data_IF_827761004497
#
_entry.id   IF_827761004497
#
_cell.length_a   1.000
_cell.length_b   1.000
_cell.length_c   1.000
_cell.angle_alpha   90.00
_cell.angle_beta   90.00
_cell.angle_gamma   90.00
#
_symmetry.space_group_name_H-M   'P 1'
#
loop_
_entity.id
_entity.type
_entity.pdbx_description
1 polymer ?
#
# COMPACT_ATOMS: atom_id res chain seq x y z
N UNK A 1 8.54 -6.57 -15.71
CA UNK A 1 8.04 -7.49 -15.28
C UNK A 1 8.43 -7.75 -13.50
N UNK A 2 7.96 -7.36 -12.52
CA UNK A 2 8.01 -6.97 -10.95
C UNK A 2 7.75 -8.43 -10.06
N UNK A 3 7.97 -8.12 -8.92
CA UNK A 3 7.81 -9.09 -7.40
C UNK A 3 7.07 -9.08 -6.94
N UNK A 4 6.18 -9.13 -7.32
CA UNK A 4 4.15 -9.22 -6.56
C UNK A 4 3.94 -10.11 -5.54
N UNK A 5 3.59 -9.37 -4.51
CA UNK A 5 3.02 -10.00 -3.13
C UNK A 5 1.76 -9.60 -2.86
N UNK A 6 0.68 -10.59 -2.90
CA UNK A 6 -0.83 -10.01 -2.96
C UNK A 6 -0.91 -10.58 -1.00
N UNK A 7 -1.22 -9.68 -0.65
CA UNK A 7 -1.79 -9.22 0.80
C UNK A 7 -3.18 -10.39 0.78
N UNK A 8 -3.20 -11.39 1.80
CA UNK A 8 -4.48 -12.17 2.43
C UNK A 8 -5.74 -11.09 2.83
N UNK A 9 -5.00 -10.62 3.57
CA UNK A 9 -6.53 -9.74 3.98
C UNK A 9 -7.18 -9.23 3.04
N UNK A 10 -8.63 -9.16 2.91
CA UNK A 10 -9.37 -8.70 2.39
C UNK A 10 -9.72 -6.97 2.58
N UNK A 11 -9.78 -6.68 3.55
CA UNK A 11 -9.19 -5.28 4.42
C UNK A 11 -8.20 -4.81 4.02
N UNK A 12 -7.54 -4.60 3.35
CA UNK A 12 -6.06 -4.39 2.69
C UNK A 12 -5.99 -2.75 1.59
N UNK A 13 -7.43 -3.70 0.94
CA UNK A 13 -7.32 -2.74 -0.40
C UNK A 13 -8.83 -2.04 -0.24
N UNK A 14 -8.93 -0.45 -1.00
CA UNK A 14 -10.30 -0.85 -1.88
C UNK A 14 -11.45 -0.16 -0.71
N UNK A 15 -12.79 -0.70 -1.30
CA UNK A 15 -14.01 -0.50 -0.65
C UNK A 15 -13.84 -1.22 0.73
N UNK A 16 -13.34 -2.04 0.95
CA UNK A 16 -13.71 -2.66 2.29
C UNK A 16 -12.25 -2.41 3.48
N UNK A 17 -11.01 -1.63 2.86
CA UNK A 17 -10.49 -1.23 3.43
C UNK A 17 -10.95 0.42 3.71
N UNK A 18 -11.78 1.00 2.85
CA UNK A 18 -12.43 2.07 3.70
C UNK A 18 -13.52 2.02 4.48
N UNK A 19 -14.54 0.81 4.28
CA UNK A 19 -15.60 0.09 5.21
C UNK A 19 -14.97 0.02 6.31
N UNK A 20 -13.73 -0.68 6.52
CA UNK A 20 -13.27 -0.86 7.75
C UNK A 20 -12.83 0.81 8.83
N UNK A 21 -12.22 1.87 8.01
CA UNK A 21 -11.87 2.99 8.59
C UNK A 21 -10.52 2.76 8.23
N UNK A 22 -10.15 2.07 7.60
CA UNK A 22 -8.63 2.07 6.96
C UNK A 22 -7.38 1.08 7.82
N UNK A 23 -6.54 1.74 8.27
CA UNK A 23 -5.35 1.17 8.93
C UNK A 23 -4.09 1.50 8.72
N UNK A 24 -3.12 0.86 9.15
CA UNK A 24 -1.53 1.37 9.30
C UNK A 24 -1.17 0.42 7.97
N UNK A 25 -0.22 1.24 7.25
CA UNK A 25 0.87 0.63 6.11
C UNK A 25 1.96 0.71 6.97
N UNK A 26 3.15 0.39 7.04
CA UNK A 26 4.56 0.17 7.22
C UNK A 26 5.73 -0.10 6.37
N UNK A 27 6.34 0.58 6.25
CA UNK A 27 7.91 -0.39 5.12
C UNK A 27 8.32 0.37 6.16
N UNK A 28 9.66 -1.71 6.20
CA UNK A 28 11.10 -1.44 6.81
C UNK A 28 11.96 -1.69 5.80
N UNK A 29 12.73 -0.98 5.82
CA UNK A 29 13.59 -0.77 4.74
C UNK A 29 15.50 -1.33 5.49
N UNK A 30 15.81 -1.72 4.72
CA UNK A 30 16.94 -2.73 5.04
C UNK A 30 17.86 -2.66 3.78
N UNK A 31 19.42 -2.70 3.79
CA UNK A 31 20.66 -2.85 2.62
C UNK A 31 20.37 -4.26 2.72
N UNK A 32 19.44 -5.32 3.58
CA UNK A 32 19.38 -6.42 3.04
C UNK A 32 17.48 -7.15 2.79
N UNK A 33 17.02 -6.25 2.87
CA UNK A 33 15.32 -6.84 3.15
C UNK A 33 14.41 -5.51 2.69
N UNK A 34 13.66 -5.59 2.28
CA UNK A 34 12.28 -4.69 2.19
C UNK A 34 11.01 -5.22 2.99
N UNK A 35 10.43 -5.16 4.23
CA UNK A 35 9.09 -6.09 4.66
C UNK A 35 8.43 -4.77 4.28
N UNK A 36 6.67 -5.42 4.10
CA UNK A 36 5.53 -4.10 3.80
C UNK A 36 4.70 -4.90 5.24
N UNK A 37 4.50 -4.01 5.98
CA UNK A 37 3.36 -4.44 6.86
C UNK A 37 1.49 -3.64 6.95
N UNK A 38 0.71 -4.52 7.10
CA UNK A 38 -0.42 -4.24 7.16
C UNK A 38 -1.75 -4.57 8.74
N UNK A 39 -1.81 -3.37 9.35
CA UNK A 39 -2.51 -3.73 10.16
C UNK A 39 -4.18 -2.89 9.79
N UNK A 40 -5.16 -3.70 9.90
CA UNK A 40 -6.39 -3.28 9.87
C UNK A 40 -6.74 -2.46 10.80
N UNK A 41 -7.53 -1.21 10.54
CA UNK A 41 -8.28 -0.74 11.95
C UNK A 41 -9.09 -1.47 12.91
N UNK A 42 -8.58 -1.19 14.59
CA UNK A 42 -9.09 -1.74 15.48
C UNK A 42 -8.52 -3.05 15.77
N UNK A 43 -7.33 -3.83 14.97
CA UNK A 43 -7.02 -4.77 15.45
C UNK A 43 -5.64 -4.68 15.98
N UNK A 44 -6.15 -5.87 16.95
CA UNK A 44 -5.31 -5.62 18.23
C UNK A 44 -3.89 -5.82 18.40
N UNK A 45 -3.34 -6.31 17.35
CA UNK A 45 -1.64 -6.55 16.34
C UNK A 45 -1.32 -5.22 16.14
N UNK A 46 -1.87 -4.20 16.37
CA UNK A 46 -0.90 -2.97 15.99
C UNK A 46 0.23 -2.83 17.23
N UNK A 47 1.15 -2.43 16.91
CA UNK A 47 2.42 -2.02 17.37
C UNK A 47 2.03 -0.72 18.25
N UNK A 48 1.78 -0.35 19.41
CA UNK A 48 1.52 0.84 19.99
C UNK A 48 2.57 1.68 19.60
N UNK A 49 3.81 1.88 19.04
CA UNK A 49 4.90 2.35 17.97
C UNK A 49 4.13 2.98 16.94
N UNK A 50 3.63 1.81 16.23
CA UNK A 50 2.74 2.44 14.56
C UNK A 50 1.24 3.09 14.88
N UNK A 51 0.66 2.70 16.21
CA UNK A 51 -0.51 3.46 16.74
C UNK A 51 -0.50 4.78 16.92
N UNK A 52 0.38 4.77 17.74
CA UNK A 52 1.41 6.32 18.51
C UNK A 52 1.83 6.55 17.91
N UNK A 53 3.08 7.60 17.00
CA UNK A 53 3.92 8.09 16.65
C UNK A 53 5.17 8.17 18.39
N UNK A 54 6.06 7.75 18.30
CA UNK A 54 6.93 7.60 18.80
C UNK A 54 8.11 8.62 18.24
N UNK A 55 9.36 8.69 19.36
CA UNK A 55 11.00 9.47 19.03
C UNK A 55 11.55 8.46 18.02
N UNK A 56 11.50 7.16 18.83
CA UNK A 56 12.07 5.37 18.57
C UNK A 56 11.32 4.38 18.22
N UNK A 57 11.69 3.69 17.31
CA UNK A 57 10.65 2.37 16.72
C UNK A 57 11.65 1.35 16.68
N UNK A 58 11.54 0.50 17.19
CA UNK A 58 11.54 -1.12 17.32
C UNK A 58 11.00 -1.76 16.37
N UNK A 59 11.02 -2.32 15.18
CA UNK A 59 10.57 -3.00 14.22
C UNK A 59 10.82 -4.51 14.41
N UNK A 60 11.67 -5.09 15.38
CA UNK A 60 11.88 -6.27 15.70
C UNK A 60 10.58 -6.97 16.20
N UNK A 61 9.57 -5.90 17.07
CA UNK A 61 8.55 -6.39 17.66
C UNK A 61 7.54 -6.18 16.68
N UNK A 62 7.10 -6.14 15.60
CA UNK A 62 5.88 -5.68 14.99
C UNK A 62 5.75 -7.25 14.29
N UNK A 63 5.80 -8.47 14.31
CA UNK A 63 5.41 -9.88 13.98
C UNK A 63 5.59 -9.86 12.44
N UNK A 64 5.35 -10.81 11.87
CA UNK A 64 5.58 -11.28 10.78
C UNK A 64 4.59 -10.47 9.74
N UNK A 65 5.56 -9.95 8.24
CA UNK A 65 5.35 -8.84 7.41
C UNK A 65 4.07 -9.26 6.76
N UNK A 66 3.40 -8.51 5.77
CA UNK A 66 2.52 -8.82 4.81
C UNK A 66 2.77 -9.23 3.62
N UNK A 67 3.98 -8.68 3.54
CA UNK A 67 5.43 -8.97 2.32
C UNK A 67 6.32 -9.15 2.65
N UNK A 68 7.16 -9.54 1.84
CA UNK A 68 8.78 -9.58 2.61
C UNK A 68 9.47 -10.13 1.17
N UNK A 69 10.58 -9.24 1.08
CA UNK A 69 11.69 -9.17 -0.11
C UNK A 69 13.03 -9.35 0.38
N UNK A 70 13.61 -10.62 0.41
CA UNK A 70 14.54 -10.72 0.92
C UNK A 70 15.67 -11.07 -0.08
N UNK A 71 17.34 -10.46 0.52
CA UNK A 71 17.95 -10.13 -0.21
C UNK A 71 19.08 -11.90 -0.87
N UNK A 72 17.67 -12.91 -0.64
CA UNK A 72 18.48 -14.22 -1.26
C UNK A 72 19.08 -14.44 -2.54
N UNK A 73 18.18 -13.75 -3.43
CA UNK A 73 18.69 -13.65 -5.10
C UNK A 73 18.39 -12.40 -5.40
N UNK A 74 19.12 -10.75 -4.48
CA UNK A 74 18.57 -9.82 -4.69
C UNK A 74 20.01 -9.24 -4.08
N UNK A 75 20.34 -8.80 -5.11
CA UNK A 75 21.20 -7.38 -4.19
C UNK A 75 21.06 -6.33 -3.68
N UNK A 76 20.15 -5.82 -2.80
CA UNK A 76 19.43 -5.08 -2.65
C UNK A 76 20.40 -3.36 -2.76
N UNK A 77 21.78 -3.10 -2.25
CA UNK A 77 22.59 -1.76 -2.46
C UNK A 77 22.93 -1.39 -3.75
N UNK A 78 22.82 -2.86 -5.09
CA UNK A 78 22.77 -2.12 -6.42
C UNK A 78 21.26 -2.00 -7.13
N UNK A 79 20.51 -2.48 -6.43
CA UNK A 79 19.37 -1.93 -7.17
C UNK A 79 18.35 -0.56 -6.17
N UNK A 80 18.46 -0.51 -5.01
CA UNK A 80 17.81 0.61 -4.31
C UNK A 80 18.83 1.83 -4.08
N UNK A 81 18.85 2.82 -4.45
CA UNK A 81 19.19 4.17 -3.95
C UNK A 81 18.55 4.94 -2.66
N UNK A 82 18.38 5.97 -2.75
CA UNK A 82 17.54 7.02 -1.86
C UNK A 82 16.57 6.84 -2.78
N UNK A 83 15.67 6.98 -1.95
CA UNK A 83 14.25 6.78 -2.45
C UNK A 83 13.18 8.01 -2.12
N UNK A 84 12.55 8.49 -2.89
CA UNK A 84 11.41 9.48 -2.28
C UNK A 84 9.90 8.97 -2.28
N UNK A 85 9.26 9.27 -1.52
CA UNK A 85 7.35 8.84 -0.93
C UNK A 85 6.85 9.43 -2.45
N UNK A 86 6.32 8.92 -2.77
CA UNK A 86 5.27 9.34 -4.18
C UNK A 86 3.94 8.99 -3.55
N UNK A 87 2.94 9.86 -3.47
CA UNK A 87 1.52 9.13 -3.31
C UNK A 87 0.58 9.90 -5.05
N UNK A 88 -0.01 8.94 -5.48
CA UNK A 88 -0.88 9.42 -6.21
C UNK A 88 -1.52 8.38 -6.44
N UNK A 89 -2.56 9.38 -7.42
CA UNK A 89 -4.26 8.53 -7.58
C UNK A 89 -4.19 8.66 -9.58
N UNK A 90 -4.29 7.89 -10.20
CA UNK A 90 -4.65 7.96 -11.15
C UNK A 90 -5.32 6.87 -11.85
N UNK A 91 -5.47 7.09 -13.32
CA UNK A 91 -6.74 6.29 -13.91
C UNK A 91 -6.31 5.80 -15.44
N UNK A 92 -7.03 4.69 -15.24
CA UNK A 92 -6.73 3.85 -16.48
C UNK A 92 -5.26 3.64 -17.08
N UNK A 93 -4.62 4.41 -17.48
CA UNK A 93 -2.96 4.21 -18.08
C UNK A 93 -2.85 2.58 -18.50
N UNK A 94 -1.18 2.35 -18.40
CA UNK A 94 -0.50 0.88 -19.20
C UNK A 94 -1.84 -0.76 -18.30
N UNK A 95 -1.82 -0.44 -16.65
CA UNK A 95 -2.23 -1.03 -16.03
C UNK A 95 -4.02 -1.12 -16.26
N UNK A 96 -4.66 -0.23 -15.27
CA UNK A 96 -6.04 -0.20 -14.85
C UNK A 96 -6.90 -0.39 -16.20
N UNK A 97 -5.99 0.52 -17.01
CA UNK A 97 -6.91 0.36 -18.45
C UNK A 97 -6.27 -0.86 -19.20
N UNK A 98 -5.80 -1.73 -19.00
CA UNK A 98 -5.80 -2.80 -19.71
C UNK A 98 -6.45 -3.99 -19.30
N UNK A 99 -6.64 -4.10 -17.79
CA UNK A 99 -7.20 -5.14 -17.03
C UNK A 99 -8.92 -4.52 -16.93
N UNK A 100 -9.73 -3.29 -17.17
CA UNK A 100 -10.74 -2.40 -16.73
C UNK A 100 -11.83 -3.40 -17.57
N UNK A 101 -11.87 -4.10 -18.18
CA UNK A 101 -12.99 -4.79 -18.60
C UNK A 101 -13.55 -5.87 -18.25
N UNK A 102 -11.88 -6.90 -17.83
CA UNK A 102 -11.73 -8.05 -17.20
C UNK A 102 -12.55 -7.87 -15.67
N UNK A 103 -11.75 -6.58 -15.15
CA UNK A 103 -12.57 -6.61 -13.64
C UNK A 103 -14.32 -6.21 -13.77
N UNK A 104 -14.75 -6.27 -14.35
CA UNK A 104 -16.36 -6.65 -14.46
C UNK A 104 -16.61 -4.49 -14.64
N UNK A 105 -15.90 -3.93 -14.81
CA UNK A 105 -16.42 -2.34 -15.21
C UNK A 105 -16.94 -2.35 -16.62
N UNK A 106 -17.72 -1.19 -16.50
CA UNK A 106 -18.65 -1.22 -18.18
C UNK A 106 -18.05 -0.21 -18.62
N UNK A 107 -18.32 -0.01 -20.17
CA UNK A 107 -17.36 0.47 -21.24
C UNK A 107 -16.02 0.35 -21.47
N UNK A 108 -15.40 1.36 -21.97
CA UNK A 108 -14.14 1.57 -21.88
C UNK A 108 -13.40 2.42 -20.92
N UNK A 109 -12.53 2.21 -20.18
CA UNK A 109 -11.99 3.34 -18.81
C UNK A 109 -12.31 4.81 -19.41
N UNK A 110 -11.59 5.14 -20.44
CA UNK A 110 -11.08 6.55 -20.35
C UNK A 110 -12.68 7.44 -20.61
N UNK A 111 -13.34 6.38 -21.55
CA UNK A 111 -14.82 6.96 -21.55
C UNK A 111 -15.66 7.15 -20.64
N UNK A 112 -15.63 6.12 -19.26
CA UNK A 112 -16.25 6.59 -18.21
C UNK A 112 -15.47 7.29 -17.29
N UNK A 113 -14.27 7.24 -17.49
CA UNK A 113 -13.50 8.74 -16.32
C UNK A 113 -14.09 10.15 -17.15
N UNK A 114 -14.50 10.29 -18.57
CA UNK A 114 -14.69 11.26 -18.97
C UNK A 114 -16.15 11.53 -19.02
N UNK A 115 -17.01 10.33 -18.60
CA UNK A 115 -18.69 10.82 -18.34
C UNK A 115 -18.85 11.09 -17.30
N UNK A 116 -18.31 9.88 -16.12
CA UNK A 116 -18.91 9.94 -15.07
C UNK A 116 -18.20 10.27 -13.58
N UNK A 117 -18.16 11.76 -13.56
CA UNK A 117 -17.12 12.78 -12.74
C UNK A 117 -17.69 12.24 -11.20
N UNK A 118 -19.29 11.89 -11.12
CA UNK A 118 -19.78 11.68 -10.17
C UNK A 118 -19.17 10.56 -9.29
N UNK A 119 -19.06 9.08 -9.98
CA UNK A 119 -18.55 8.12 -9.91
C UNK A 119 -17.10 8.05 -8.77
N UNK A 120 -16.52 8.99 -9.01
CA UNK A 120 -15.15 9.45 -8.35
C UNK A 120 -15.30 10.33 -6.43
N UNK A 121 -16.33 10.55 -6.64
CA UNK A 121 -16.75 10.97 -5.25
C UNK A 121 -15.85 10.32 -3.94
N UNK A 122 -15.49 8.87 -4.04
CA UNK A 122 -14.91 8.24 -3.34
C UNK A 122 -13.05 8.06 -3.50
N UNK A 123 -12.94 8.27 -4.91
CA UNK A 123 -11.70 7.99 -5.01
C UNK A 123 -10.66 9.66 -4.18
N UNK A 124 -10.15 9.12 -3.29
CA UNK A 124 -9.27 10.32 -2.35
C UNK A 124 -8.35 9.58 -1.23
N UNK A 125 -6.85 10.28 -0.97
CA UNK A 125 -6.55 9.85 0.07
C UNK A 125 -6.86 10.54 1.38
N UNK A 126 -7.41 9.88 2.09
CA UNK A 126 -6.96 10.45 3.86
C UNK A 126 -5.76 9.76 4.94
N UNK A 127 -5.30 10.57 5.17
CA UNK A 127 -4.03 10.15 6.08
C UNK A 127 -4.34 11.23 7.24
N UNK A 128 -4.21 10.39 8.56
CA UNK A 128 -4.17 11.40 9.96
C UNK A 128 -2.57 11.47 9.77
N UNK A 129 -1.72 10.60 9.54
CA UNK A 129 -0.15 11.35 9.55
C UNK A 129 0.44 10.30 8.80
N UNK A 130 2.08 10.78 8.38
CA UNK A 130 3.00 9.83 7.60
C UNK A 130 4.29 10.48 8.33
N UNK A 131 4.70 9.21 9.14
CA UNK A 131 6.18 9.28 9.93
C UNK A 131 6.98 8.32 9.21
N UNK A 132 8.05 8.79 9.08
CA UNK A 132 9.58 8.55 8.84
C UNK A 132 10.57 8.60 10.37
N UNK A 133 11.32 7.33 10.25
CA UNK A 133 12.14 7.01 11.07
C UNK A 133 13.62 6.25 10.07
N UNK A 134 15.02 6.36 10.66
CA UNK A 134 16.19 5.99 10.77
C UNK A 134 16.55 5.66 11.57
#
# INVERSE_FOLDING_TARGET
>A
MGCGVQLADSNSFGPNFNYNGGGWYAVDRSPTYIAIYFWERGSTSVPSQVEYPVDKVDTSTWGTPAAYFPNTNCDFPSHFGPMNFIINLAFCGDWAGSVYSSSGCPSNCVDFVNKNPSAFSNAYFNFNALNIYQ
#
